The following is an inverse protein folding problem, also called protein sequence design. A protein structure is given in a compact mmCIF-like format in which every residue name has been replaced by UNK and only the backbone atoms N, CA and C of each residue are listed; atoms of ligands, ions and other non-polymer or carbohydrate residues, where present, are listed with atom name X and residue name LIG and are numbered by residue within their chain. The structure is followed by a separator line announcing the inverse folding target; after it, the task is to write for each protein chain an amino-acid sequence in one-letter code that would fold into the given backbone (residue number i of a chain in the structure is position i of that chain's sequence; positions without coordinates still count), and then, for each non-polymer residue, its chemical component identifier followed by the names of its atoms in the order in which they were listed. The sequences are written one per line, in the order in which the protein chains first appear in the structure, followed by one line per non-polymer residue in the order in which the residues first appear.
data_IF_514369038931
#
_entry.id   IF_514369038931
#
_cell.length_a   1.000
_cell.length_b   1.000
_cell.length_c   1.000
_cell.angle_alpha   90.00
_cell.angle_beta   90.00
_cell.angle_gamma   90.00
#
_symmetry.space_group_name_H-M   'P 1'
#
loop_
_entity.id
_entity.type
_entity.pdbx_description
1 polymer ?
#
# COMPACT_ATOMS: atom_id res chain seq x y z
N UNK A 1 -9.30 -26.04 -25.46
CA UNK A 1 -8.10 -25.83 -26.16
C UNK A 1 -8.39 -24.52 -26.36
N UNK A 2 -7.39 -23.34 -26.24
CA UNK A 2 -7.51 -21.77 -26.38
C UNK A 2 -6.47 -22.37 -27.83
N UNK A 3 -7.02 -21.61 -29.00
CA UNK A 3 -6.18 -21.92 -30.14
C UNK A 3 -5.56 -20.67 -30.42
N UNK A 4 -5.65 -19.44 -30.02
CA UNK A 4 -4.73 -18.01 -30.42
C UNK A 4 -5.26 -17.35 -28.79
N UNK A 5 -4.24 -16.46 -28.51
CA UNK A 5 -4.83 -15.31 -27.68
C UNK A 5 -3.75 -15.21 -26.63
N UNK A 6 -3.97 -13.80 -25.82
CA UNK A 6 -3.47 -14.10 -24.49
C UNK A 6 -3.66 -14.57 -23.06
N UNK A 7 -2.85 -15.48 -22.39
CA UNK A 7 -3.57 -15.86 -21.06
C UNK A 7 -4.29 -14.65 -20.40
N UNK A 8 -5.12 -14.81 -19.52
CA UNK A 8 -5.59 -14.02 -18.82
C UNK A 8 -6.26 -12.85 -18.93
N UNK A 9 -6.33 -12.55 -20.91
CA UNK A 9 -6.98 -11.77 -21.26
C UNK A 9 -8.97 -12.63 -21.89
N UNK A 10 -9.77 -11.61 -21.37
CA UNK A 10 -10.77 -12.47 -21.55
C UNK A 10 -11.37 -11.66 -23.08
N UNK A 11 -11.30 -10.27 -23.02
CA UNK A 11 -11.56 -9.60 -23.96
C UNK A 11 -11.17 -8.17 -24.28
N UNK A 12 -10.77 -7.63 -25.39
CA UNK A 12 -10.14 -6.54 -25.67
C UNK A 12 -11.50 -5.94 -26.51
N UNK A 13 -11.26 -4.74 -26.17
CA UNK A 13 -12.26 -3.57 -27.13
C UNK A 13 -11.45 -2.41 -27.74
N UNK A 14 -11.64 -2.01 -28.74
CA UNK A 14 -11.20 -0.63 -29.32
C UNK A 14 -11.68 0.31 -28.66
N UNK A 15 -11.41 1.53 -28.08
CA UNK A 15 -11.95 2.28 -27.27
C UNK A 15 -11.60 3.36 -28.67
N UNK A 16 -13.02 4.60 -28.71
CA UNK A 16 -12.85 5.84 -30.10
C UNK A 16 -11.18 6.80 -29.93
N UNK A 17 -11.30 7.24 -30.61
CA UNK A 17 -10.45 8.47 -30.95
C UNK A 17 -10.13 9.13 -29.12
N UNK A 18 -9.56 9.25 -28.44
CA UNK A 18 -9.32 9.91 -27.26
C UNK A 18 -9.39 11.78 -27.63
N UNK A 19 -10.25 11.91 -26.91
CA UNK A 19 -10.64 13.51 -27.80
C UNK A 19 -8.98 14.55 -27.55
N UNK A 20 -8.13 14.45 -26.84
CA UNK A 20 -7.09 15.35 -26.98
C UNK A 20 -6.18 14.76 -27.83
N UNK A 21 -5.72 13.89 -28.02
CA UNK A 21 -4.65 12.61 -29.17
C UNK A 21 -5.57 12.58 -30.74
N UNK A 22 -6.44 12.06 -30.67
CA UNK A 22 -7.23 11.36 -31.86
C UNK A 22 -6.57 10.05 -32.08
N UNK A 23 -5.57 8.99 -30.87
CA UNK A 23 -5.37 8.01 -30.82
C UNK A 23 -6.43 7.20 -30.67
N UNK A 24 -6.54 5.82 -31.08
CA UNK A 24 -7.34 4.80 -30.75
C UNK A 24 -6.68 4.28 -29.81
N UNK A 25 -6.95 2.98 -28.94
CA UNK A 25 -6.28 2.83 -27.99
C UNK A 25 -7.40 1.16 -27.43
N UNK A 26 -6.23 0.57 -26.83
CA UNK A 26 -7.40 -1.05 -26.95
C UNK A 26 -7.22 -1.11 -24.97
N UNK A 27 -8.89 -1.05 -24.74
CA UNK A 27 -9.22 -1.48 -23.24
C UNK A 27 -9.33 -2.85 -22.88
N UNK A 28 -8.67 -3.53 -22.14
CA UNK A 28 -8.81 -4.90 -22.12
C UNK A 28 -10.01 -5.70 -20.80
N UNK A 29 -10.48 -6.90 -20.80
CA UNK A 29 -11.04 -6.96 -19.71
C UNK A 29 -9.97 -8.24 -19.30
N UNK A 30 -9.70 -8.19 -18.06
CA UNK A 30 -8.72 -8.98 -17.78
C UNK A 30 -7.09 -8.47 -17.79
N UNK A 31 -6.16 -9.31 -17.56
CA UNK A 31 -4.97 -8.14 -17.44
C UNK A 31 -3.50 -9.44 -17.72
N UNK A 32 -2.09 -9.45 -18.21
CA UNK A 32 -1.39 -9.58 -18.82
C UNK A 32 -0.48 -8.95 -19.59
N UNK A 33 0.29 -7.69 -18.57
CA UNK A 33 1.27 -7.08 -19.07
C UNK A 33 2.28 -7.89 -19.31
N UNK A 34 2.80 -8.34 -18.68
CA UNK A 34 4.12 -9.14 -19.56
C UNK A 34 3.80 -9.76 -20.96
N UNK A 35 2.95 -10.07 -21.15
CA UNK A 35 3.11 -10.82 -22.65
C UNK A 35 2.29 -9.60 -23.79
N UNK A 36 1.62 -8.95 -23.08
CA UNK A 36 0.92 -8.15 -23.88
C UNK A 36 2.20 -6.83 -24.00
N UNK A 37 3.20 -6.45 -23.73
CA UNK A 37 4.21 -5.96 -23.69
C UNK A 37 5.72 -6.52 -24.51
N UNK A 38 4.75 -7.67 -24.85
CA UNK A 38 5.99 -8.56 -26.27
C UNK A 38 5.30 -8.42 -27.49
N UNK A 39 4.45 -7.77 -27.76
CA UNK A 39 3.18 -7.79 -28.72
C UNK A 39 3.97 -6.27 -29.81
N UNK A 40 4.57 -6.79 -30.92
CA UNK A 40 4.75 -5.89 -32.29
C UNK A 40 3.48 -4.67 -32.21
N UNK A 41 4.06 -3.12 -31.73
CA UNK A 41 2.71 -1.89 -32.13
C UNK A 41 1.96 -1.70 -30.84
N UNK A 42 2.95 -2.70 -29.66
CA UNK A 42 1.96 -2.09 -28.53
C UNK A 42 3.19 -1.29 -27.91
N UNK A 43 2.42 0.40 -27.30
CA UNK A 43 3.44 1.21 -26.84
C UNK A 43 3.96 0.59 -25.37
N UNK A 44 4.93 0.40 -25.28
CA UNK A 44 5.12 -0.24 -23.75
C UNK A 44 5.25 1.12 -22.69
N UNK A 45 5.98 2.21 -22.89
CA UNK A 45 5.59 3.47 -22.16
C UNK A 45 4.42 4.02 -21.60
N UNK A 46 3.20 3.72 -22.76
CA UNK A 46 2.10 4.40 -22.65
C UNK A 46 0.94 2.96 -21.99
N UNK A 47 1.57 1.77 -21.72
CA UNK A 47 0.52 0.60 -21.57
C UNK A 47 0.50 0.86 -19.85
N UNK A 48 -0.40 0.40 -18.96
CA UNK A 48 -0.87 0.69 -18.11
C UNK A 48 -2.47 -0.29 -17.44
N UNK A 49 -2.50 -0.88 -16.36
CA UNK A 49 -3.05 -2.10 -15.94
C UNK A 49 -3.33 -1.28 -14.29
N UNK A 50 -4.74 -1.72 -13.70
CA UNK A 50 -5.27 -1.48 -12.53
C UNK A 50 -4.69 -2.31 -11.30
N UNK A 51 -4.25 -3.58 -12.43
CA UNK A 51 -3.62 -4.97 -11.03
C UNK A 51 -2.54 -4.67 -10.54
N UNK A 52 -2.26 -4.01 -9.66
CA UNK A 52 -1.03 -3.24 -8.93
C UNK A 52 -0.04 -4.40 -8.39
N UNK A 53 -0.61 -5.57 -8.08
CA UNK A 53 0.17 -7.20 -8.18
C UNK A 53 0.79 -7.33 -9.31
N UNK A 54 0.11 -6.93 -10.10
CA UNK A 54 0.87 -7.55 -11.46
C UNK A 54 2.12 -6.32 -12.11
N UNK A 55 1.98 -5.40 -11.85
CA UNK A 55 3.14 -4.18 -11.95
C UNK A 55 4.26 -4.80 -10.99
N UNK A 56 4.40 -4.92 -9.81
CA UNK A 56 5.20 -5.09 -9.10
C UNK A 56 5.59 -6.09 -9.46
N UNK A 57 5.01 -7.29 -10.09
CA UNK A 57 5.63 -8.30 -10.51
C UNK A 57 6.61 -8.08 -11.96
N UNK A 58 6.07 -7.20 -12.53
CA UNK A 58 6.80 -7.01 -14.27
C UNK A 58 7.84 -5.67 -14.09
N UNK A 59 7.04 -4.74 -13.22
CA UNK A 59 7.82 -3.39 -13.34
C UNK A 59 8.85 -2.98 -12.07
N UNK A 60 8.53 -3.90 -11.18
CA UNK A 60 8.75 -3.43 -9.69
C UNK A 60 8.08 -2.50 -8.63
N UNK A 61 8.80 -2.15 -7.53
CA UNK A 61 7.75 -2.07 -6.19
C UNK A 61 7.69 -0.53 -6.81
N UNK A 62 8.50 0.33 -6.98
CA UNK A 62 8.26 1.86 -7.45
C UNK A 62 7.22 2.07 -8.26
N UNK A 63 7.41 1.28 -9.48
CA UNK A 63 6.30 1.29 -10.62
C UNK A 63 5.05 1.25 -9.73
N UNK A 64 4.70 0.49 -8.68
CA UNK A 64 3.58 0.07 -7.93
C UNK A 64 3.35 0.94 -7.13
N UNK A 65 4.00 1.24 -6.47
CA UNK A 65 4.04 2.32 -5.39
C UNK A 65 3.50 3.89 -6.38
N UNK A 66 3.88 4.30 -7.54
CA UNK A 66 3.23 5.19 -8.09
C UNK A 66 1.89 4.87 -8.94
N UNK A 67 1.30 3.35 -9.07
CA UNK A 67 0.37 3.50 -9.44
C UNK A 67 -0.58 3.25 -8.56
N UNK A 68 -0.03 2.51 -6.70
CA UNK A 68 -1.28 2.96 -5.99
C UNK A 68 -1.75 4.42 -5.48
N UNK A 69 -0.64 5.34 -5.62
CA UNK A 69 -0.88 6.69 -5.80
C UNK A 69 -2.00 7.14 -7.03
N UNK A 70 -2.05 6.25 -8.02
CA UNK A 70 -2.90 7.08 -9.15
C UNK A 70 -4.10 6.68 -9.50
N UNK A 71 -3.98 4.86 -9.09
CA UNK A 71 -5.31 4.54 -8.43
C UNK A 71 -6.14 5.37 -7.36
N UNK A 72 -5.90 5.23 -6.21
CA UNK A 72 -6.10 6.30 -5.39
C UNK A 72 -6.94 7.60 -5.57
N UNK A 73 -5.72 8.54 -6.73
CA UNK A 73 -6.43 9.74 -6.95
C UNK A 73 -7.48 9.49 -7.81
N UNK A 74 -7.76 8.86 -8.65
CA UNK A 74 -8.64 8.56 -9.94
C UNK A 74 -9.96 7.97 -9.11
N UNK A 75 -9.59 7.15 -8.53
CA UNK A 75 -11.08 6.69 -7.24
C UNK A 75 -11.63 8.00 -6.50
N UNK A 76 -10.86 8.37 -5.19
CA UNK A 76 -11.24 9.63 -4.77
C UNK A 76 -11.94 10.85 -5.76
N UNK A 77 -11.21 10.90 -6.80
CA UNK A 77 -11.85 12.36 -7.42
C UNK A 77 -12.83 11.75 -8.61
N UNK A 78 -13.10 10.38 -8.31
CA UNK A 78 -14.51 9.90 -9.26
C UNK A 78 -15.18 9.72 -8.23
N UNK A 79 -15.28 9.96 -7.00
CA UNK A 79 -16.54 9.80 -5.83
C UNK A 79 -16.41 11.08 -5.63
N UNK A 80 -15.68 12.64 -6.18
CA UNK A 80 -16.25 14.12 -5.84
C UNK A 80 -14.82 14.22 -4.44
N UNK A 81 -13.94 13.68 -3.97
CA UNK A 81 -13.53 13.80 -2.97
C UNK A 81 -12.53 14.82 -2.92
N UNK A 82 -11.63 15.57 -2.37
CA UNK A 82 -10.57 16.32 -2.71
C UNK A 82 -9.74 16.15 -1.84
N UNK A 83 -8.70 15.04 -1.48
CA UNK A 83 -7.86 14.82 -0.41
C UNK A 83 -6.38 15.18 -1.14
N UNK A 84 -5.71 16.20 -0.67
CA UNK A 84 -4.62 16.53 -0.75
C UNK A 84 -3.15 15.21 -1.00
N UNK A 85 -2.56 14.75 -2.46
CA UNK A 85 -1.81 14.02 -2.29
C UNK A 85 -0.93 13.62 -1.37
N UNK A 86 -0.36 14.45 -0.54
CA UNK A 86 0.52 14.15 0.48
C UNK A 86 0.24 13.14 1.32
N UNK A 87 -1.12 13.18 1.61
CA UNK A 87 -2.26 11.69 2.31
C UNK A 87 -1.71 10.44 1.28
N UNK A 88 -1.83 10.74 0.38
CA UNK A 88 -1.93 9.44 -0.81
C UNK A 88 -0.47 8.89 -0.87
N UNK A 89 0.65 9.89 -0.97
CA UNK A 89 2.21 9.76 -0.82
C UNK A 89 2.01 8.54 0.54
N UNK A 90 1.69 9.80 1.70
CA UNK A 90 2.60 8.58 2.95
C UNK A 90 1.64 7.29 2.77
N UNK A 91 0.30 6.84 2.51
CA UNK A 91 -0.55 5.71 2.44
C UNK A 91 0.19 4.86 1.77
N UNK A 92 0.83 4.89 0.19
CA UNK A 92 1.44 4.30 -1.10
C UNK A 92 3.26 4.17 0.02
N UNK A 93 3.86 5.11 0.69
CA UNK A 93 5.20 4.35 1.02
C UNK A 93 4.89 3.21 2.26
N UNK A 94 4.18 3.57 3.12
CA UNK A 94 3.67 2.64 4.15
C UNK A 94 3.63 1.44 3.39
N UNK A 95 2.71 1.14 2.53
CA UNK A 95 1.98 -0.01 1.70
C UNK A 95 2.86 -0.92 0.85
N UNK A 96 4.24 0.05 0.84
CA UNK A 96 5.65 -0.42 -0.09
C UNK A 96 7.11 -0.08 0.44
N UNK A 97 7.26 0.17 1.37
CA UNK A 97 8.27 0.94 2.45
C UNK A 97 9.38 -0.91 2.26
N UNK A 98 8.67 -1.92 2.38
CA UNK A 98 9.29 -3.42 2.97
C UNK A 98 9.89 -3.78 1.45
N UNK A 99 9.53 -3.70 0.38
CA UNK A 99 9.87 -3.99 -0.74
C UNK A 99 9.45 -4.86 -1.50
N UNK A 100 7.80 -5.37 -0.78
CA UNK A 100 6.52 -5.42 -0.90
C UNK A 100 5.22 -4.59 -0.64
N UNK A 101 4.51 -4.99 -1.66
CA UNK A 101 3.11 -4.20 -1.55
C UNK A 101 2.54 -5.10 -0.75
N UNK A 102 2.05 -4.22 0.71
CA UNK A 102 1.18 -4.96 1.47
C UNK A 102 -0.38 -4.18 1.60
N UNK A 103 -1.68 -4.96 2.27
CA UNK A 103 -2.11 -4.54 2.82
C UNK A 103 -2.33 -3.99 3.83
N UNK A 104 -3.50 -2.59 3.87
CA UNK A 104 -3.95 -2.00 4.95
C UNK A 104 -5.11 -3.14 5.80
N UNK A 105 -4.21 -3.23 6.97
CA UNK A 105 -5.25 -4.58 7.52
C UNK A 105 -4.39 -5.87 8.49
N UNK A 106 -5.12 -6.68 9.15
CA UNK A 106 -4.51 -7.54 9.85
C UNK A 106 -3.65 -8.51 8.94
N UNK A 107 -3.61 -8.98 7.97
CA UNK A 107 -2.52 -9.47 6.88
C UNK A 107 -1.66 -8.89 6.14
N UNK A 108 -1.15 -7.59 6.70
CA UNK A 108 -0.45 -6.76 6.02
C UNK A 108 0.12 -5.93 6.82
N UNK A 109 0.10 -4.64 6.84
CA UNK A 109 0.80 -3.48 7.75
C UNK A 109 0.40 -3.64 9.33
N UNK A 110 -0.88 -3.83 9.86
CA UNK A 110 -1.12 -3.70 11.27
C UNK A 110 -0.78 -5.34 11.89
N UNK A 111 -0.58 -6.15 10.86
CA UNK A 111 -0.70 -7.83 11.70
C UNK A 111 0.76 -8.00 12.07
N UNK A 112 1.48 -7.37 11.65
CA UNK A 112 3.30 -7.90 11.16
C UNK A 112 3.91 -6.47 12.10
N UNK A 113 2.80 -5.77 12.90
CA UNK A 113 3.57 -4.93 14.22
C UNK A 113 4.08 -5.57 15.10
N UNK A 114 5.61 -4.69 15.13
CA UNK A 114 6.07 -5.68 15.93
C UNK A 114 5.94 -5.75 17.85
N UNK A 115 4.90 -4.73 18.31
CA UNK A 115 3.80 -5.02 19.32
C UNK A 115 3.55 -5.90 19.62
N UNK A 116 3.26 -6.77 20.81
CA UNK A 116 2.08 -7.73 20.71
C UNK A 116 1.13 -7.01 20.75
N UNK A 117 0.88 -6.17 22.13
CA UNK A 117 -0.12 -5.48 22.56
C UNK A 117 -0.86 -4.36 21.36
N UNK A 118 -0.19 -3.54 20.19
CA UNK A 118 -0.64 -3.50 19.32
C UNK A 118 -1.34 -3.93 18.03
N UNK A 119 -1.06 -5.45 18.33
CA UNK A 119 -1.61 -6.60 17.39
C UNK A 119 -2.66 -6.82 17.85
N UNK A 120 -2.47 -7.53 18.86
CA UNK A 120 -3.73 -8.17 19.96
C UNK A 120 -5.28 -7.14 20.02
N UNK A 121 -4.80 -5.54 20.24
CA UNK A 121 -5.68 -4.57 20.01
C UNK A 121 -6.12 -4.33 18.79
N UNK A 122 -5.45 -4.13 17.55
CA UNK A 122 -6.20 -4.40 16.56
C UNK A 122 -7.34 -5.52 16.15
N UNK A 123 -6.84 -6.77 16.10
CA UNK A 123 -7.91 -7.89 15.43
C UNK A 123 -7.27 -9.22 16.74
N UNK A 124 -8.09 -10.30 16.73
CA UNK A 124 -7.67 -11.75 16.84
C UNK A 124 -6.99 -11.73 17.91
N UNK A 125 -7.15 -10.77 19.12
CA UNK A 125 -6.56 -10.63 20.80
C UNK A 125 -5.80 -11.99 21.09
N UNK A 126 -7.05 -12.87 21.57
CA UNK A 126 -6.78 -14.21 22.09
C UNK A 126 -5.21 -14.98 21.19
N UNK A 127 -5.42 -15.06 19.92
CA UNK A 127 -4.29 -15.82 19.72
C UNK A 127 -3.10 -14.86 19.46
N UNK A 128 -2.98 -13.74 19.48
CA UNK A 128 -1.75 -12.98 19.20
C UNK A 128 -1.35 -13.00 21.03
N UNK A 129 -1.91 -13.18 22.09
CA UNK A 129 -1.21 -13.36 23.40
C UNK A 129 -1.21 -14.15 23.91
N UNK A 130 -1.83 -15.67 23.77
CA UNK A 130 -1.50 -16.82 23.39
C UNK A 130 -0.07 -17.49 22.79
N UNK A 131 -0.02 -16.79 21.65
CA UNK A 131 0.97 -17.44 20.94
C UNK A 131 2.74 -16.13 21.24
N UNK A 132 2.20 -15.35 21.77
CA UNK A 132 3.17 -14.09 22.33
C UNK A 132 3.81 -15.24 23.70
N UNK A 133 2.49 -15.38 24.46
CA UNK A 133 3.19 -16.49 25.95
C UNK A 133 4.14 -17.51 26.19
N UNK A 134 3.49 -18.70 24.51
CA UNK A 134 4.20 -20.10 24.00
C UNK A 134 4.95 -19.75 23.78
N UNK A 135 5.84 -18.42 23.34
CA UNK A 135 7.19 -18.18 22.72
C UNK A 135 7.78 -17.34 23.21
N UNK A 136 7.44 -16.85 24.50
CA UNK A 136 7.66 -15.69 25.52
C UNK A 136 8.54 -14.21 25.00
N UNK A 137 8.03 -13.95 23.88
CA UNK A 137 7.48 -12.34 23.42
C UNK A 137 7.59 -11.59 24.45
N UNK A 138 8.98 -10.80 24.09
CA UNK A 138 8.76 -9.38 24.94
C UNK A 138 8.25 -8.19 23.95
N UNK A 139 7.04 -7.10 24.72
CA UNK A 139 7.05 -5.99 24.25
C UNK A 139 7.45 -4.50 24.63
N UNK A 140 8.22 -4.08 23.36
CA UNK A 140 9.32 -2.87 24.28
C UNK A 140 8.14 -1.77 24.51
N UNK A 141 7.43 -1.62 23.92
CA UNK A 141 6.79 -0.86 24.10
C UNK A 141 6.95 0.69 23.79
N UNK A 142 6.97 0.64 22.40
CA UNK A 142 7.90 1.83 21.52
C UNK A 142 6.68 2.52 20.92
N UNK A 143 5.63 1.67 20.34
CA UNK A 143 4.39 1.92 19.73
C UNK A 143 3.84 2.89 20.41
N UNK A 144 2.42 3.72 19.89
CA UNK A 144 1.11 4.79 20.42
C UNK A 144 0.23 3.68 21.18
N UNK A 145 -0.22 2.48 20.86
CA UNK A 145 -1.19 1.51 21.14
C UNK A 145 -0.75 1.10 22.26
N UNK A 146 0.32 0.71 22.47
CA UNK A 146 0.81 0.01 23.67
C UNK A 146 0.84 0.75 24.89
N UNK A 147 1.74 2.04 24.47
CA UNK A 147 1.54 3.27 25.57
C UNK A 147 0.80 3.50 26.15
N UNK A 148 -0.64 3.74 24.97
CA UNK A 148 -1.67 4.28 25.93
C UNK A 148 -2.53 2.75 26.71
N UNK A 149 -2.61 1.47 26.15
CA UNK A 149 -2.71 1.11 27.34
C UNK A 149 -2.27 0.74 28.78
N UNK A 150 -0.95 0.71 28.29
CA UNK A 150 0.00 1.10 29.61
C UNK A 150 -0.17 2.50 30.42
N UNK A 151 -0.80 3.14 30.41
CA UNK A 151 -0.71 4.46 30.80
C UNK A 151 0.51 5.44 31.12
N UNK A 152 1.31 4.72 29.73
CA UNK A 152 2.65 5.49 29.46
C UNK A 152 2.75 6.91 28.42
N UNK A 153 3.34 7.82 28.50
CA UNK A 153 3.51 8.97 27.78
C UNK A 153 3.91 8.51 26.25
N UNK A 154 3.35 8.64 25.07
CA UNK A 154 3.78 8.22 23.53
C UNK A 154 4.82 8.87 23.36
N UNK A 155 5.95 8.37 22.96
CA UNK A 155 7.20 9.91 22.48
C UNK A 155 6.68 9.89 20.62
N UNK A 156 5.84 10.83 21.01
CA UNK A 156 5.57 11.19 19.74
C UNK A 156 4.43 12.20 20.09
N UNK A 157 4.57 13.80 19.05
CA UNK A 157 3.81 15.11 19.77
C UNK A 157 4.89 15.55 20.48
N UNK A 158 4.16 16.35 22.08
CA UNK A 158 4.59 16.87 23.18
C UNK A 158 5.59 16.01 23.84
N UNK A 159 5.15 14.27 23.60
CA UNK A 159 6.33 13.24 24.42
C UNK A 159 7.61 13.23 23.47
N UNK A 160 7.72 14.02 22.42
CA UNK A 160 9.01 13.48 21.74
C UNK A 160 10.15 14.50 22.80
N UNK A 161 9.72 15.13 23.22
CA UNK A 161 10.48 16.23 23.74
C UNK A 161 10.38 15.97 25.12
N UNK A 162 12.03 16.00 25.96
CA UNK A 162 12.65 15.96 27.88
C UNK A 162 12.64 17.71 27.81
N UNK A 163 12.00 18.02 28.85
CA UNK A 163 12.67 19.17 29.75
C UNK A 163 13.48 18.56 30.73
N UNK A 164 14.61 19.72 31.05
CA UNK A 164 15.72 19.41 31.76
C UNK A 164 15.57 20.79 32.51
N UNK A 165 15.00 20.84 34.12
CA UNK A 165 15.39 22.39 34.73
C UNK A 165 16.89 22.55 35.07
N UNK A 166 17.48 23.42 34.72
CA UNK A 166 18.74 23.72 34.83
C UNK A 166 19.15 25.13 36.06
N UNK A 167 19.71 25.03 37.41
CA UNK A 167 19.09 25.71 38.14
C UNK A 167 20.23 26.68 37.82
N UNK A 168 20.21 28.17 38.17
CA UNK A 168 21.03 29.41 38.25
C UNK A 168 22.33 28.68 39.60
N UNK A 169 23.25 28.69 39.40
CA UNK A 169 23.70 28.94 40.49
C UNK A 169 24.25 30.12 41.24
N UNK A 170 23.72 30.50 42.16
CA UNK A 170 24.17 32.09 42.78
C UNK A 170 25.33 31.50 43.52
#
# INVERSE_FOLDING_TARGET
IKLKGVKDIIRANIQGATKDTGEYYISTIGSNLSKVSEFQGVDRSRTYTNNIMEIVKYLGIEAARQSIINEMSMTLEGAGLDVDVRHLLTVADVMTSEGEVRAIGRHGVSGNKHSILARAAFEVTVNHLLNAGVRGERDDLTGVAENIIVGQPVALGTGSVELFYVPNEE
#
